data_IF_310511352906
#
_entry.id   IF_310511352906
#
_cell.length_a   1.000
_cell.length_b   1.000
_cell.length_c   1.000
_cell.angle_alpha   90.00
_cell.angle_beta   90.00
_cell.angle_gamma   90.00
#
_symmetry.space_group_name_H-M   'P 1'
#
loop_
_entity.id
_entity.type
_entity.pdbx_description
1 polymer ?
#
# COMPACT_ATOMS: atom_id res chain seq x y z
N UNK A 1 -1.08 -1.21 13.13
CA UNK A 1 -0.54 0.17 11.83
C UNK A 1 -1.48 0.09 10.70
N UNK A 2 -1.99 1.03 10.54
CA UNK A 2 -3.16 0.63 9.12
C UNK A 2 -2.13 1.12 7.95
N UNK A 3 -2.47 0.33 7.28
CA UNK A 3 -1.42 0.07 5.29
C UNK A 3 -1.65 1.20 4.67
N UNK A 4 -2.84 2.37 5.28
CA UNK A 4 -3.25 3.19 4.28
C UNK A 4 -3.69 3.08 2.41
N UNK A 5 -3.84 1.43 2.27
CA UNK A 5 -3.94 1.51 1.15
C UNK A 5 -5.30 1.70 0.76
N UNK A 6 -4.75 2.29 -1.20
CA UNK A 6 -5.67 2.56 -2.16
C UNK A 6 -5.61 1.45 -3.28
N UNK A 7 -6.49 1.00 -4.01
CA UNK A 7 -6.80 0.06 -5.21
C UNK A 7 -6.47 1.36 -6.80
N UNK A 8 -5.79 1.32 -7.32
CA UNK A 8 -5.15 1.84 -8.66
C UNK A 8 -6.38 1.98 -9.27
N UNK A 9 -7.50 1.49 -9.39
CA UNK A 9 -8.39 2.24 -9.98
C UNK A 9 -9.14 3.17 -9.44
N UNK A 10 -9.20 3.48 -7.99
CA UNK A 10 -10.01 3.98 -7.54
C UNK A 10 -8.93 5.59 -7.06
N UNK A 11 -8.07 5.37 -7.30
CA UNK A 11 -7.20 6.73 -7.41
C UNK A 11 -6.89 6.81 -8.67
N UNK A 12 -7.42 6.44 -9.71
CA UNK A 12 -7.76 6.90 -10.97
C UNK A 12 -9.14 7.71 -11.08
N UNK A 13 -9.76 7.14 -10.54
CA UNK A 13 -11.22 8.03 -10.10
C UNK A 13 -10.83 9.20 -9.32
N UNK A 14 -9.94 9.45 -8.66
CA UNK A 14 -9.94 10.26 -7.55
C UNK A 14 -9.36 11.39 -8.62
N UNK A 15 -8.35 11.07 -9.77
CA UNK A 15 -7.41 11.94 -10.62
C UNK A 15 -8.12 12.40 -11.55
N UNK A 16 -9.51 11.63 -11.88
CA UNK A 16 -10.63 11.94 -13.20
C UNK A 16 -11.67 12.76 -11.93
N UNK A 17 -12.20 12.81 -10.46
CA UNK A 17 -12.69 13.76 -10.46
C UNK A 17 -12.48 14.75 -10.06
N UNK A 18 -11.49 15.45 -9.84
CA UNK A 18 -10.53 16.77 -9.28
C UNK A 18 -9.91 17.15 -10.67
N UNK A 19 -10.09 16.50 -11.84
CA UNK A 19 -9.70 17.40 -13.10
C UNK A 19 -10.95 17.78 -13.81
N UNK A 20 -12.03 16.86 -13.47
CA UNK A 20 -13.60 17.40 -13.83
C UNK A 20 -13.90 18.15 -13.28
N UNK A 21 -13.52 18.59 -12.28
CA UNK A 21 -14.67 19.92 -11.39
C UNK A 21 -13.92 20.73 -11.17
N UNK A 22 -14.63 21.72 -11.52
CA UNK A 22 -14.39 23.37 -11.32
C UNK A 22 -13.67 23.51 -9.51
N UNK A 23 -14.78 23.08 -9.21
CA UNK A 23 -15.04 23.34 -7.23
C UNK A 23 -13.48 22.48 -6.70
N UNK A 24 -12.50 21.65 -7.58
CA UNK A 24 -11.50 21.27 -7.15
C UNK A 24 -9.89 22.43 -7.85
N UNK A 25 -10.36 23.40 -8.39
CA UNK A 25 -9.12 24.43 -8.90
C UNK A 25 -8.79 24.87 -7.45
N UNK A 26 -7.64 24.56 -7.10
CA UNK A 26 -6.51 25.36 -6.09
C UNK A 26 -6.35 24.47 -5.02
N UNK A 27 -7.26 23.27 -4.89
CA UNK A 27 -7.63 22.24 -4.00
C UNK A 27 -6.30 21.22 -4.17
N UNK A 28 -6.03 20.68 -2.46
CA UNK A 28 -5.31 19.28 -2.57
C UNK A 28 -6.44 18.09 -1.80
N UNK A 29 -6.31 17.43 -2.41
CA UNK A 29 -6.96 16.36 -1.94
C UNK A 29 -6.23 14.82 -1.98
N UNK A 30 -6.89 14.07 -0.80
CA UNK A 30 -6.12 12.61 -0.55
C UNK A 30 -6.67 11.09 -0.81
N UNK A 31 -6.25 10.82 -1.96
CA UNK A 31 -6.47 10.04 -2.73
C UNK A 31 -5.92 8.41 -1.55
N UNK A 32 -7.15 7.93 -1.07
CA UNK A 32 -7.04 6.75 0.00
C UNK A 32 -8.66 6.40 -0.03
N UNK A 33 -8.77 5.10 0.22
CA UNK A 33 -10.01 4.06 0.20
C UNK A 33 -10.75 4.63 1.95
N UNK A 34 -10.18 5.20 2.64
CA UNK A 34 -10.21 5.00 4.16
C UNK A 34 -10.86 3.59 4.78
N UNK A 35 -9.67 2.47 4.39
CA UNK A 35 -9.85 1.20 4.69
C UNK A 35 -9.28 1.43 5.57
N UNK A 36 -9.79 0.27 6.96
CA UNK A 36 -9.49 0.11 8.16
C UNK A 36 -8.58 -1.23 8.61
N UNK A 37 -7.39 -1.23 7.26
CA UNK A 37 -6.69 -2.83 7.16
C UNK A 37 -5.35 -2.20 7.36
N UNK A 38 -5.08 -3.14 8.32
CA UNK A 38 -3.21 -3.44 8.93
C UNK A 38 -2.19 -3.92 8.01
N UNK A 39 -1.28 -3.52 7.97
CA UNK A 39 -0.22 -4.20 7.20
C UNK A 39 -0.20 -6.10 7.63
N UNK A 40 -0.45 -6.19 8.86
CA UNK A 40 -0.38 -7.84 9.39
C UNK A 40 -1.60 -8.09 8.03
N UNK A 41 -2.61 -7.65 8.61
CA UNK A 41 -3.81 -8.15 7.32
C UNK A 41 -3.78 -8.45 6.09
N UNK A 42 -3.43 -7.42 5.51
CA UNK A 42 -3.16 -7.15 4.05
C UNK A 42 -1.90 -8.06 3.87
N UNK A 43 -0.55 -8.54 4.47
CA UNK A 43 0.25 -9.70 4.02
C UNK A 43 -0.14 -11.03 4.80
N UNK A 44 -1.07 -10.97 5.58
CA UNK A 44 -1.45 -12.40 6.05
C UNK A 44 -3.08 -12.83 4.76
N UNK A 45 -3.87 -11.95 4.27
CA UNK A 45 -4.83 -12.01 3.32
C UNK A 45 -3.70 -12.26 1.52
N UNK A 46 -2.65 -11.84 1.98
CA UNK A 46 -2.08 -12.40 0.39
C UNK A 46 -1.24 -13.23 0.27
N UNK A 47 -0.45 -13.74 1.79
CA UNK A 47 -0.19 -15.29 2.45
C UNK A 47 -1.17 -16.32 2.36
N UNK A 48 -3.00 -16.22 2.56
CA UNK A 48 -3.75 -16.90 2.58
C UNK A 48 -4.45 -17.22 0.57
N UNK A 49 -4.54 -16.25 0.36
CA UNK A 49 -5.00 -16.19 -1.63
C UNK A 49 -3.74 -16.80 -2.32
N UNK A 50 -2.48 -17.07 -2.21
CA UNK A 50 -1.51 -17.70 -2.50
C UNK A 50 -0.92 -19.37 -2.04
N UNK A 51 -2.00 -19.61 -1.03
CA UNK A 51 -1.52 -21.27 -0.56
C UNK A 51 -0.08 -21.00 0.00
N UNK A 52 0.27 -19.99 1.00
CA UNK A 52 1.33 -19.93 1.39
C UNK A 52 1.52 -19.58 3.09
N UNK A 53 2.30 -19.85 4.16
CA UNK A 53 2.42 -19.80 5.39
C UNK A 53 2.66 -18.14 5.51
N UNK A 54 1.58 -18.05 6.92
CA UNK A 54 1.87 -16.44 7.12
C UNK A 54 2.80 -16.03 7.33
N UNK A 55 3.52 -14.76 7.52
CA UNK A 55 4.72 -14.22 7.26
C UNK A 55 4.65 -13.88 9.34
N UNK A 56 5.86 -14.11 9.60
CA UNK A 56 6.13 -13.92 11.18
C UNK A 56 6.37 -12.37 10.72
N UNK A 57 6.19 -11.96 12.44
CA UNK A 57 6.19 -10.80 12.88
C UNK A 57 8.08 -10.86 13.81
N UNK A 58 8.55 -9.46 13.29
CA UNK A 58 9.58 -9.07 14.01
C UNK A 58 9.79 -7.92 14.74
N UNK A 59 10.60 -8.11 16.14
CA UNK A 59 10.48 -6.77 17.26
C UNK A 59 10.86 -5.32 16.05
N UNK A 60 10.14 -4.49 16.01
CA UNK A 60 10.81 -3.36 15.56
C UNK A 60 12.31 -2.89 16.06
N UNK A 61 12.90 -3.08 17.35
CA UNK A 61 14.31 -2.59 17.05
C UNK A 61 15.54 -3.63 16.13
N UNK A 62 15.31 -5.24 16.26
CA UNK A 62 15.61 -6.06 15.50
C UNK A 62 15.69 -6.01 14.04
N UNK A 63 14.49 -5.26 13.32
CA UNK A 63 13.96 -4.91 11.99
C UNK A 63 15.03 -3.68 11.50
N UNK A 64 14.85 -2.87 12.18
CA UNK A 64 15.80 -1.49 12.48
C UNK A 64 17.18 -2.04 12.14
N UNK A 65 17.72 -2.98 13.09
CA UNK A 65 19.04 -2.92 13.25
C UNK A 65 19.20 -3.84 11.73
N UNK A 66 18.44 -4.70 10.77
CA UNK A 66 18.86 -5.95 10.17
C UNK A 66 18.77 -4.61 8.27
N UNK A 67 17.74 -3.77 8.98
CA UNK A 67 17.83 -2.62 7.50
C UNK A 67 18.94 -1.83 7.53
N UNK A 68 18.86 -1.35 8.60
CA UNK A 68 20.56 -0.79 8.72
C UNK A 68 21.80 -1.85 8.00
N UNK A 69 22.18 -2.69 8.39
CA UNK A 69 22.99 -3.75 8.01
C UNK A 69 23.21 -4.03 6.58
N UNK A 70 21.97 -4.24 5.93
CA UNK A 70 22.03 -4.64 4.67
C UNK A 70 22.28 -3.32 3.75
N UNK A 71 21.46 -2.64 4.24
CA UNK A 71 21.47 -0.97 3.22
C UNK A 71 22.98 -0.53 3.33
N UNK A 72 23.80 -0.73 4.25
CA UNK A 72 25.16 -0.25 4.61
C UNK A 72 25.79 -1.91 3.69
N UNK A 73 25.61 -2.75 3.42
CA UNK A 73 26.46 -3.79 2.97
C UNK A 73 26.15 -3.50 1.21
N UNK A 74 24.72 -2.74 0.89
CA UNK A 74 24.37 -2.96 -0.63
C UNK A 74 25.57 -1.82 -0.75
N UNK A 75 25.23 -0.67 -0.12
CA UNK A 75 26.13 0.33 -0.21
C UNK A 75 27.76 -0.01 -0.10
N UNK A 76 28.58 -1.10 0.15
CA UNK A 76 29.83 -1.21 0.37
C UNK A 76 29.74 -1.99 -0.58
N UNK A 77 29.48 -2.77 -0.94
CA UNK A 77 29.48 -3.57 -2.45
C UNK A 77 28.69 -3.31 -3.88
N UNK A 78 28.73 -1.89 -3.77
CA UNK A 78 27.92 -0.91 -4.80
C UNK A 78 26.70 -2.21 -5.76
N UNK A 79 25.88 -2.56 -5.06
CA UNK A 79 24.81 -3.21 -5.47
C UNK A 79 23.87 -2.45 -6.00
N UNK A 80 23.27 -2.37 -7.27
CA UNK A 80 22.57 -1.69 -7.84
C UNK A 80 21.21 -2.06 -7.39
N UNK A 81 21.35 -3.14 -7.29
CA UNK A 81 19.90 -3.73 -7.01
C UNK A 81 19.01 -3.16 -5.52
N UNK A 82 17.93 -2.98 -6.17
CA UNK A 82 17.32 -2.09 -4.35
C UNK A 82 17.06 -3.26 -3.54
N UNK A 83 17.71 -2.64 -2.30
CA UNK A 83 17.68 -3.95 -1.01
C UNK A 83 16.51 -4.28 -0.78
N UNK A 84 16.43 -5.99 -0.55
CA UNK A 84 14.62 -6.32 -0.02
C UNK A 84 14.24 -5.88 1.33
N UNK A 85 14.65 -4.62 1.99
CA UNK A 85 14.09 -4.27 3.22
C UNK A 85 14.80 -3.17 3.29
N UNK A 86 14.64 -1.75 3.22
CA UNK A 86 14.89 -0.84 3.45
C UNK A 86 14.31 0.12 4.78
N UNK A 87 14.95 0.72 5.31
CA UNK A 87 14.29 1.58 6.56
C UNK A 87 13.59 2.23 6.32
N UNK A 88 13.69 2.86 4.56
CA UNK A 88 12.31 3.22 4.45
C UNK A 88 10.69 2.08 4.45
N UNK A 89 10.85 1.08 3.87
CA UNK A 89 9.88 0.16 3.85
C UNK A 89 9.87 -0.04 5.01
N UNK A 90 10.45 -0.50 6.40
CA UNK A 90 10.13 -0.78 7.79
C UNK A 90 9.50 0.33 8.64
N UNK A 91 9.57 1.71 8.35
CA UNK A 91 9.20 2.90 8.33
C UNK A 91 7.90 2.86 8.13
N UNK A 92 7.88 3.02 6.92
CA UNK A 92 6.31 2.33 6.20
C UNK A 92 5.05 1.41 6.82
N UNK A 93 5.78 0.42 6.54
CA UNK A 93 5.26 -1.05 7.74
C UNK A 93 4.76 -0.48 9.06
N UNK A 94 5.93 0.17 10.03
CA UNK A 94 5.81 0.50 11.10
C UNK A 94 5.21 1.55 11.81
N UNK A 95 4.47 2.34 10.58
CA UNK A 95 3.18 3.48 11.06
C UNK A 95 2.24 3.58 10.52
N UNK A 96 1.31 4.29 11.56
CA UNK A 96 -0.17 4.31 11.21
C UNK A 96 -0.31 5.47 9.84
N UNK A 97 -0.65 4.95 8.75
CA UNK A 97 -1.26 5.20 7.60
C UNK A 97 -2.24 5.73 7.33
N UNK A 98 -3.29 6.08 8.29
CA UNK A 98 -5.17 6.84 7.88
C UNK A 98 -5.01 7.81 7.58
N UNK A 99 -4.94 8.20 6.06
CA UNK A 99 -4.84 9.33 6.38
C UNK A 99 -6.63 9.80 5.85
N UNK A 100 -6.93 11.16 6.26
CA UNK A 100 -7.98 11.77 6.40
C UNK A 100 -8.72 11.59 4.78
N UNK A 101 -9.36 11.50 4.75
CA UNK A 101 -10.68 12.03 2.61
C UNK A 101 -11.38 12.63 2.93
N UNK A 102 -12.06 13.09 3.91
CA UNK A 102 -13.33 13.98 3.96
C UNK A 102 -13.43 14.84 3.12
N UNK A 103 -11.96 16.05 2.68
CA UNK A 103 -12.48 16.85 2.04
C UNK A 103 -13.24 16.38 0.46
N UNK A 104 -12.19 15.66 -0.18
CA UNK A 104 -13.03 14.51 -1.61
C UNK A 104 -14.01 14.12 -1.60
N UNK A 105 -14.68 13.44 -0.82
CA UNK A 105 -15.89 13.00 -0.32
C UNK A 105 -16.83 13.94 -0.36
N UNK A 106 -16.63 14.93 0.82
CA UNK A 106 -17.58 15.83 0.82
C UNK A 106 -17.41 17.42 -0.08
N UNK A 107 -16.58 17.82 -1.05
CA UNK A 107 -16.80 18.19 -1.63
C UNK A 107 -16.63 18.01 -3.60
N UNK A 108 -16.06 16.61 -3.60
CA UNK A 108 -15.99 16.33 -4.75
C UNK A 108 -17.19 14.56 -4.85
N UNK A 109 -17.68 14.14 -4.00
CA UNK A 109 -18.51 13.13 -3.82
C UNK A 109 -17.74 12.40 -3.71
N UNK A 110 -16.61 11.97 -3.51
CA UNK A 110 -15.79 10.51 -4.33
C UNK A 110 -16.21 9.28 -3.10
N UNK A 111 -16.51 8.47 -3.67
CA UNK A 111 -16.63 7.00 -2.87
C UNK A 111 -15.76 5.86 -3.54
N UNK A 112 -14.91 5.18 -2.99
CA UNK A 112 -14.24 3.78 -3.77
C UNK A 112 -14.89 3.20 -4.28
N UNK A 113 -14.71 2.68 -5.63
CA UNK A 113 -15.59 2.10 -6.52
C UNK A 113 -15.33 0.77 -6.59
N UNK A 114 -13.88 0.07 -5.86
CA UNK A 114 -13.11 -0.93 -5.61
C UNK A 114 -13.27 -1.35 -4.56
N UNK A 115 -13.63 -2.68 -3.43
CA UNK A 115 -13.51 -2.31 -2.17
C UNK A 115 -12.09 -3.38 -2.06
N UNK A 116 -12.19 -3.41 -0.79
CA UNK A 116 -10.42 -4.49 -0.76
C UNK A 116 -11.00 -5.65 -0.77
N UNK A 117 -11.95 -6.51 -0.37
CA UNK A 117 -11.81 -7.68 -1.28
C UNK A 117 -12.28 -8.23 -3.00
N UNK A 118 -12.62 -6.61 -3.18
CA UNK A 118 -12.62 -7.40 -4.85
C UNK A 118 -11.17 -6.74 -5.54
N UNK A 119 -10.16 -5.69 -4.77
CA UNK A 119 -8.90 -5.61 -4.70
C UNK A 119 -8.26 -6.76 -4.58
N UNK A 120 -8.17 -7.80 -3.77
CA UNK A 120 -7.55 -8.96 -3.62
C UNK A 120 -7.89 -9.73 -4.20
N UNK A 121 -9.44 -9.94 -4.92
CA UNK A 121 -9.24 -11.28 -6.00
C UNK A 121 -9.26 -10.70 -7.46
N UNK A 122 -8.85 -9.74 -7.87
CA UNK A 122 -8.07 -9.31 -8.81
C UNK A 122 -7.15 -9.50 -8.77
N UNK A 123 -6.19 -9.20 -8.08
CA UNK A 123 -4.68 -9.46 -7.88
C UNK A 123 -4.43 -10.97 -7.99
N UNK A 124 -5.35 -12.07 -6.85
CA UNK A 124 -5.27 -13.09 -7.46
C UNK A 124 -5.60 -13.76 -9.18
N UNK A 125 -6.68 -13.31 -9.58
CA UNK A 125 -6.97 -13.73 -10.79
C UNK A 125 -6.03 -13.08 -12.01
N UNK A 126 -4.92 -11.78 -11.68
CA UNK A 126 -3.79 -11.37 -12.46
C UNK A 126 -2.55 -12.32 -12.08
N UNK A 127 -2.31 -12.77 -10.38
CA UNK A 127 -1.18 -13.59 -10.31
C UNK A 127 -1.52 -15.44 -11.07
N UNK A 128 -2.73 -15.54 -10.50
CA UNK A 128 -2.59 -16.84 -11.63
C UNK A 128 -2.94 -17.23 -13.01
N UNK A 129 -2.99 -16.19 -13.76
CA UNK A 129 -2.88 -15.66 -14.75
C UNK A 129 -1.09 -15.57 -15.01
N UNK A 130 -0.45 -14.97 -14.17
CA UNK A 130 1.20 -14.40 -14.95
C UNK A 130 2.24 -15.86 -14.35
N UNK A 131 1.67 -16.89 -13.22
CA UNK A 131 2.41 -18.35 -12.14
C UNK A 131 1.36 -19.11 -13.24
N UNK A 132 0.56 -18.98 -14.17
CA UNK A 132 -0.08 -20.73 -14.88
C UNK A 132 0.44 -20.35 -16.14
N UNK A 133 1.28 -19.98 -16.68
CA UNK A 133 2.50 -19.90 -17.82
C UNK A 133 3.88 -20.98 -17.56
#
# INVERSE_FOLDING_TARGET
MNAGLAYVDNVADVLILAGSTERAIGRAYNACDGLDVTWKEYFTDIAHMIGVENPKSLPAPLAAIGAYLMEGGYKLFGIQKRPLITREALNLVGSDNRIPNDRIKNELGYAPQVSYAEGLKRIKEYVDKDLGG
#
